data_IF_625406552999
#
_entry.id   IF_625406552999
#
_cell.length_a   1.000
_cell.length_b   1.000
_cell.length_c   1.000
_cell.angle_alpha   90.00
_cell.angle_beta   90.00
_cell.angle_gamma   90.00
#
_symmetry.space_group_name_H-M   'P 1'
#
loop_
_entity.id
_entity.type
_entity.pdbx_description
1 polymer ?
#
# COMPACT_ATOMS: atom_id res chain seq x y z
N UNK A 1 4.45 2.07 57.66
CA UNK A 1 6.01 1.64 57.53
C UNK A 1 6.42 1.52 56.26
N UNK A 2 6.76 2.61 55.31
CA UNK A 2 7.94 3.12 55.38
C UNK A 2 8.93 2.54 54.50
N UNK A 3 8.84 2.82 53.11
CA UNK A 3 10.00 3.84 52.70
C UNK A 3 11.11 2.42 51.32
N UNK A 4 11.60 3.26 50.63
CA UNK A 4 11.60 4.03 50.08
C UNK A 4 12.45 3.63 48.52
N UNK A 5 11.93 4.51 47.62
CA UNK A 5 12.43 4.45 45.92
C UNK A 5 14.14 5.35 46.14
N UNK A 6 14.81 4.88 45.15
CA UNK A 6 15.10 6.04 44.59
C UNK A 6 15.32 6.51 43.53
N UNK A 7 14.58 8.01 42.33
CA UNK A 7 14.81 8.68 41.40
C UNK A 7 16.11 8.77 41.50
N UNK A 8 16.01 9.78 40.11
CA UNK A 8 16.97 10.28 39.84
C UNK A 8 18.52 10.24 39.43
N UNK A 9 18.33 11.23 38.08
CA UNK A 9 19.31 12.36 37.76
C UNK A 9 20.56 11.08 36.75
N UNK A 10 20.86 11.82 35.66
CA UNK A 10 21.42 12.61 34.86
C UNK A 10 21.71 12.51 33.26
N UNK A 11 20.48 13.57 32.60
CA UNK A 11 21.36 14.56 32.48
C UNK A 11 22.55 14.91 31.64
N UNK A 12 22.39 15.33 29.91
CA UNK A 12 22.63 15.92 28.97
C UNK A 12 24.58 15.60 28.94
N UNK A 13 24.87 15.72 28.36
CA UNK A 13 26.15 16.13 27.56
C UNK A 13 25.84 16.51 26.01
N UNK A 14 25.84 17.85 25.85
CA UNK A 14 25.70 18.56 24.47
C UNK A 14 27.62 18.81 24.02
N UNK A 15 27.96 18.71 23.03
CA UNK A 15 29.22 18.84 22.50
C UNK A 15 29.29 19.23 20.93
N UNK A 16 29.39 20.28 20.46
CA UNK A 16 29.14 20.61 18.88
C UNK A 16 30.69 20.45 18.89
N UNK A 17 31.08 20.35 17.67
CA UNK A 17 32.47 21.04 16.67
C UNK A 17 31.96 20.32 15.31
N UNK A 18 32.23 20.92 14.25
CA UNK A 18 33.48 21.42 13.47
C UNK A 18 32.69 22.51 12.45
N UNK A 19 33.54 23.13 12.47
CA UNK A 19 32.85 24.54 11.27
C UNK A 19 34.60 24.00 9.77
N UNK A 20 34.05 24.45 8.99
CA UNK A 20 34.98 24.24 7.60
C UNK A 20 34.40 25.18 6.59
N UNK A 21 34.59 26.50 6.08
CA UNK A 21 33.89 27.59 5.29
C UNK A 21 35.02 27.32 4.13
N UNK A 22 34.75 27.84 2.89
CA UNK A 22 35.87 28.20 1.88
C UNK A 22 34.76 29.17 0.67
N UNK A 23 34.92 29.93 0.62
CA UNK A 23 33.98 30.96 -0.50
C UNK A 23 35.68 31.41 -1.77
N UNK A 24 34.40 31.21 -2.92
CA UNK A 24 35.18 32.23 -4.01
C UNK A 24 34.67 31.75 -5.20
N UNK A 25 34.12 32.46 -6.16
CA UNK A 25 33.86 33.66 -6.90
C UNK A 25 34.55 33.64 -7.98
N UNK A 26 34.49 34.23 -9.16
CA UNK A 26 34.62 34.67 -10.34
C UNK A 26 33.79 34.97 -11.24
N UNK A 27 32.81 35.78 -11.70
CA UNK A 27 33.27 37.11 -12.33
C UNK A 27 33.36 36.99 -13.58
N UNK A 28 33.02 36.93 -15.23
CA UNK A 28 31.80 38.01 -15.57
C UNK A 28 32.25 37.44 -17.06
N UNK A 29 31.91 38.88 -18.12
CA UNK A 29 30.71 38.71 -18.39
C UNK A 29 31.08 38.86 -20.71
N UNK A 30 29.73 39.39 -21.54
CA UNK A 30 30.41 40.27 -22.21
C UNK A 30 30.18 39.76 -24.14
N UNK A 31 29.47 40.22 -24.68
CA UNK A 31 28.95 40.46 -26.11
C UNK A 31 29.05 39.26 -27.05
N UNK A 32 28.38 39.20 -28.08
CA UNK A 32 27.61 40.45 -29.19
C UNK A 32 26.83 39.72 -29.94
N UNK A 33 26.17 41.00 -30.65
CA UNK A 33 24.74 40.92 -31.11
C UNK A 33 25.10 41.50 -32.40
N UNK A 34 24.76 41.54 -33.64
CA UNK A 34 24.41 42.02 -34.88
C UNK A 34 24.34 41.19 -35.94
N UNK A 35 23.40 41.58 -37.61
CA UNK A 35 22.27 40.96 -37.55
C UNK A 35 22.01 40.71 -39.49
N UNK A 36 21.21 40.10 -39.92
CA UNK A 36 20.30 40.41 -40.66
C UNK A 36 21.12 40.98 -42.48
N UNK A 37 20.84 39.32 -43.34
CA UNK A 37 20.84 39.41 -44.67
C UNK A 37 19.57 38.71 -45.42
N UNK A 38 18.61 38.99 -46.23
CA UNK A 38 17.14 38.87 -46.62
C UNK A 38 16.93 38.18 -47.85
N UNK A 39 16.33 36.90 -48.22
CA UNK A 39 15.53 36.77 -49.57
C UNK A 39 15.49 34.91 -49.52
N UNK A 40 15.16 34.66 -50.24
CA UNK A 40 13.53 34.41 -50.39
C UNK A 40 12.94 32.96 -50.94
N UNK A 41 11.86 32.74 -50.26
CA UNK A 41 10.77 31.72 -50.89
C UNK A 41 11.06 30.07 -50.86
N UNK A 42 10.48 29.08 -50.04
CA UNK A 42 9.76 28.25 -50.10
C UNK A 42 8.70 27.23 -49.36
N UNK A 43 7.67 27.37 -49.51
CA UNK A 43 6.59 26.87 -48.67
C UNK A 43 6.23 25.42 -48.52
N UNK A 44 5.76 24.70 -48.06
CA UNK A 44 5.78 23.90 -46.42
C UNK A 44 5.53 22.73 -46.52
N UNK A 45 7.01 21.72 -45.89
CA UNK A 45 6.69 20.42 -45.97
C UNK A 45 7.79 19.95 -44.68
N UNK A 46 7.04 18.99 -44.03
CA UNK A 46 7.86 18.65 -43.06
C UNK A 46 8.41 19.23 -42.18
N UNK A 47 8.19 19.54 -40.75
CA UNK A 47 8.85 18.87 -39.23
C UNK A 47 7.58 19.05 -38.62
N UNK A 48 6.79 18.57 -38.09
CA UNK A 48 6.37 18.85 -36.86
C UNK A 48 7.02 18.00 -36.10
N UNK A 49 7.64 18.79 -35.16
CA UNK A 49 8.66 17.97 -34.42
C UNK A 49 8.23 17.46 -33.30
N UNK A 50 8.62 16.55 -32.78
CA UNK A 50 8.52 15.22 -31.87
C UNK A 50 8.28 16.09 -30.71
N UNK A 51 7.58 16.28 -29.90
CA UNK A 51 7.87 16.47 -27.79
C UNK A 51 6.35 16.71 -27.43
N UNK A 52 5.64 15.06 -27.68
CA UNK A 52 4.97 14.55 -26.80
C UNK A 52 5.68 13.63 -26.02
N UNK A 53 6.14 14.11 -24.95
CA UNK A 53 6.71 13.72 -23.75
C UNK A 53 5.67 12.82 -23.49
N UNK A 54 5.74 11.71 -22.72
CA UNK A 54 4.35 10.77 -22.59
C UNK A 54 4.48 10.80 -20.87
N UNK A 55 3.25 11.93 -20.89
CA UNK A 55 2.61 12.22 -19.69
C UNK A 55 2.07 10.89 -19.25
N UNK A 56 3.05 9.90 -18.28
CA UNK A 56 2.75 9.02 -17.68
C UNK A 56 0.97 9.42 -17.07
N UNK A 57 0.00 8.73 -17.90
CA UNK A 57 -0.61 8.44 -17.35
C UNK A 57 -0.94 7.82 -15.91
N UNK A 58 -1.21 9.49 -15.03
CA UNK A 58 -1.78 8.86 -13.59
C UNK A 58 -2.73 7.97 -13.46
N UNK A 59 -2.33 6.46 -13.78
CA UNK A 59 -3.85 5.71 -13.83
C UNK A 59 -4.92 6.02 -12.20
N UNK A 60 -5.55 5.83 -12.29
CA UNK A 60 -6.44 6.18 -11.12
C UNK A 60 -6.67 4.87 -10.20
N UNK A 61 -6.32 4.99 -9.15
CA UNK A 61 -6.00 3.71 -7.85
C UNK A 61 -7.14 2.50 -8.00
N UNK A 62 -7.17 2.01 -8.57
CA UNK A 62 -8.24 0.08 -8.37
C UNK A 62 -8.08 0.34 -7.23
N UNK A 63 -9.66 0.12 -6.76
CA UNK A 63 -10.13 -0.40 -5.84
C UNK A 63 -10.39 -2.14 -5.77
N UNK A 64 -10.07 -2.67 -4.13
CA UNK A 64 -9.33 -2.16 -3.45
C UNK A 64 -7.76 -1.88 -3.72
N UNK A 65 -7.02 -0.16 -3.06
CA UNK A 65 -5.61 -0.37 -3.02
C UNK A 65 -5.10 0.26 -1.80
N UNK A 66 -4.30 -0.30 -1.35
CA UNK A 66 -3.85 -0.05 0.03
C UNK A 66 -1.90 0.03 0.19
N UNK A 67 -1.47 1.02 0.45
CA UNK A 67 0.08 1.54 0.92
C UNK A 67 0.24 1.55 1.75
N UNK A 68 0.92 0.81 2.72
CA UNK A 68 1.18 1.10 4.16
C UNK A 68 2.60 0.95 4.33
N UNK A 69 3.68 1.56 5.75
CA UNK A 69 4.52 1.32 6.04
C UNK A 69 4.21 0.77 7.80
N UNK A 70 4.52 -0.09 8.38
CA UNK A 70 4.25 -0.67 9.34
C UNK A 70 5.62 -0.80 10.65
N UNK A 71 5.42 -0.53 11.26
CA UNK A 71 6.47 -0.60 13.08
C UNK A 71 5.74 -2.08 13.91
N UNK A 72 6.75 -3.26 13.71
CA UNK A 72 6.31 -4.15 14.75
C UNK A 72 6.04 -3.35 15.93
N UNK A 73 5.25 -3.69 16.71
CA UNK A 73 4.58 -3.68 18.11
C UNK A 73 4.44 -4.46 19.05
N UNK A 74 4.09 -5.72 18.85
CA UNK A 74 3.89 -6.95 19.86
C UNK A 74 3.87 -8.27 18.87
N UNK A 75 4.52 -9.12 19.09
CA UNK A 75 3.77 -10.67 18.35
C UNK A 75 3.95 -11.44 19.57
N UNK A 76 3.16 -11.79 18.99
CA UNK A 76 2.58 -13.25 19.16
C UNK A 76 2.80 -14.65 18.71
N UNK A 77 2.30 -16.05 19.09
CA UNK A 77 2.44 -17.23 18.74
C UNK A 77 2.43 -17.07 16.71
N UNK A 78 2.84 -17.00 15.63
CA UNK A 78 1.66 -16.72 14.49
C UNK A 78 1.00 -15.70 14.33
N UNK A 79 1.04 -14.54 15.20
CA UNK A 79 0.33 -13.20 15.23
C UNK A 79 1.19 -11.92 15.12
N UNK A 80 1.63 -11.21 14.04
CA UNK A 80 2.48 -9.79 14.21
C UNK A 80 1.50 -8.42 14.48
N UNK A 81 1.68 -7.95 15.32
CA UNK A 81 0.87 -6.71 15.44
C UNK A 81 1.12 -5.36 14.86
N UNK A 82 1.45 -4.67 14.16
CA UNK A 82 2.20 -3.66 13.23
C UNK A 82 1.57 -2.53 13.71
N UNK A 83 2.15 -1.26 14.11
CA UNK A 83 1.45 0.04 14.38
C UNK A 83 1.53 0.64 12.93
N UNK A 84 0.75 1.06 12.20
CA UNK A 84 0.69 1.78 10.93
C UNK A 84 0.24 3.89 11.31
N UNK A 85 0.84 4.76 9.87
CA UNK A 85 0.06 5.99 10.52
C UNK A 85 -1.21 5.71 10.68
N UNK A 86 -2.08 4.86 10.22
CA UNK A 86 -3.50 4.80 10.15
C UNK A 86 -4.29 4.20 11.26
N UNK A 87 -3.23 3.20 11.96
CA UNK A 87 -4.03 2.48 13.09
C UNK A 87 -2.78 1.10 13.08
N UNK A 88 -3.72 -0.08 13.24
CA UNK A 88 -3.17 -1.35 13.63
C UNK A 88 -3.47 -1.98 12.36
N UNK A 89 -1.98 -2.85 11.97
CA UNK A 89 -2.59 -4.04 10.61
C UNK A 89 -2.12 -4.92 11.64
N UNK A 90 -2.75 -6.51 11.87
CA UNK A 90 -2.25 -7.45 12.26
C UNK A 90 -2.05 -8.23 11.02
N UNK A 91 -1.12 -9.15 11.32
CA UNK A 91 -0.47 -10.48 10.32
C UNK A 91 -0.88 -11.39 10.90
N UNK A 92 -1.53 -12.42 10.15
CA UNK A 92 -1.22 -14.10 11.08
C UNK A 92 -1.01 -15.15 10.24
N UNK A 93 0.04 -16.17 10.38
CA UNK A 93 -0.02 -17.08 9.89
C UNK A 93 0.44 -18.62 10.76
N UNK A 94 0.09 -19.58 10.72
CA UNK A 94 0.63 -20.88 11.04
C UNK A 94 2.02 -21.04 11.15
N UNK A 95 2.13 -20.99 9.27
CA UNK A 95 3.31 -21.69 8.78
C UNK A 95 4.85 -20.53 8.77
N UNK A 96 4.67 -19.15 9.26
CA UNK A 96 5.62 -17.89 9.01
C UNK A 96 5.52 -16.92 10.22
N UNK A 97 6.07 -15.81 10.37
CA UNK A 97 6.05 -15.06 11.30
C UNK A 97 6.91 -15.18 12.26
N UNK A 98 7.39 -16.19 12.87
CA UNK A 98 7.80 -17.01 13.95
C UNK A 98 8.96 -16.16 14.48
N UNK A 99 9.85 -15.71 13.18
CA UNK A 99 10.80 -15.30 13.32
C UNK A 99 11.14 -13.32 13.32
N UNK A 100 9.95 -12.81 13.81
CA UNK A 100 9.84 -11.18 12.96
C UNK A 100 10.11 -10.59 14.04
N UNK A 101 11.02 -9.60 14.48
CA UNK A 101 11.91 -8.92 15.22
C UNK A 101 11.49 -7.63 15.36
N UNK A 102 11.43 -6.60 16.26
CA UNK A 102 10.80 -5.12 16.44
C UNK A 102 12.06 -4.55 15.82
N UNK A 103 12.63 -4.95 15.50
CA UNK A 103 13.93 -4.20 15.33
C UNK A 103 13.47 -4.00 13.63
N UNK A 104 12.86 -4.96 12.94
CA UNK A 104 12.03 -5.00 11.56
C UNK A 104 10.86 -4.01 10.98
N UNK A 105 10.96 -3.83 10.10
CA UNK A 105 9.48 -2.70 9.61
C UNK A 105 8.84 -3.48 8.13
N UNK A 106 7.52 -3.47 8.15
CA UNK A 106 7.03 -3.81 7.41
C UNK A 106 6.06 -3.37 6.70
N UNK A 107 6.81 -3.39 5.26
CA UNK A 107 5.98 -2.86 3.86
C UNK A 107 4.81 -3.68 3.37
N UNK A 108 3.98 -3.04 3.41
CA UNK A 108 2.19 -3.75 2.81
C UNK A 108 1.79 -2.90 2.21
N UNK A 109 1.71 -4.00 0.74
CA UNK A 109 0.90 -3.30 -0.68
C UNK A 109 -0.25 -4.14 -0.76
N UNK A 110 -1.56 -3.76 -1.13
CA UNK A 110 -2.51 -4.47 -2.09
C UNK A 110 -3.63 -3.76 -3.19
N UNK A 111 -3.55 -4.91 -4.27
CA UNK A 111 -3.81 -3.76 -5.22
C UNK A 111 -4.67 -5.01 -6.04
N UNK A 112 -6.22 -4.30 -5.92
CA UNK A 112 -6.98 -5.96 -6.62
C UNK A 112 -7.36 -6.89 -5.66
N UNK A 113 -6.58 -8.08 -6.14
CA UNK A 113 -6.36 -9.47 -5.62
C UNK A 113 -4.96 -9.50 -5.25
N UNK A 114 -4.47 -8.78 -5.34
CA UNK A 114 -3.20 -8.99 -5.03
C UNK A 114 -2.44 -8.38 -4.29
N UNK A 115 -1.66 -9.42 -2.99
CA UNK A 115 -0.77 -8.14 -1.54
C UNK A 115 0.46 -8.94 -1.54
N UNK A 116 1.25 -7.96 -1.11
CA UNK A 116 2.27 -7.86 -1.07
C UNK A 116 2.89 -7.57 0.59
N UNK A 117 3.46 -8.41 1.18
CA UNK A 117 4.21 -7.87 2.39
C UNK A 117 6.06 -8.22 2.62
N UNK A 118 6.63 -7.05 2.47
CA UNK A 118 8.00 -7.16 2.75
C UNK A 118 8.19 -6.92 3.58
N UNK A 119 9.01 -7.63 4.71
CA UNK A 119 9.86 -7.63 5.85
C UNK A 119 11.23 -7.08 5.30
N UNK A 120 11.83 -6.03 6.21
CA UNK A 120 12.98 -4.68 6.16
C UNK A 120 13.55 -4.76 7.55
N UNK A 121 15.18 -5.02 7.53
CA UNK A 121 15.95 -4.29 8.44
C UNK A 121 15.71 -2.93 8.81
N UNK A 122 15.19 -2.40 9.99
CA UNK A 122 15.24 -0.81 9.78
C UNK A 122 16.72 -0.37 9.68
N UNK A 123 17.45 -0.58 10.00
CA UNK A 123 18.49 -0.56 10.04
C UNK A 123 19.46 0.05 9.01
N UNK A 124 19.10 -0.98 8.08
CA UNK A 124 19.61 -0.58 6.44
C UNK A 124 18.63 -0.57 5.27
N UNK A 125 17.32 -1.10 5.54
CA UNK A 125 16.51 -1.40 4.42
C UNK A 125 16.55 -2.78 4.08
N UNK A 126 17.72 -3.84 4.21
CA UNK A 126 17.83 -4.71 3.23
C UNK A 126 16.23 -5.70 3.62
N UNK A 127 16.19 -5.86 2.97
CA UNK A 127 15.03 -6.99 2.38
C UNK A 127 15.32 -8.34 3.41
N UNK A 128 14.22 -8.78 4.15
CA UNK A 128 14.38 -10.29 4.87
C UNK A 128 13.51 -11.05 4.38
N UNK A 129 12.54 -10.69 4.27
CA UNK A 129 11.04 -11.91 3.62
C UNK A 129 10.10 -10.94 2.38
N UNK A 130 9.91 -11.58 1.41
CA UNK A 130 8.85 -11.04 0.58
C UNK A 130 7.91 -12.40 0.48
N UNK A 131 7.02 -11.59 0.77
CA UNK A 131 5.41 -12.67 0.59
C UNK A 131 4.50 -11.91 -0.51
N UNK A 132 4.35 -12.76 -0.98
CA UNK A 132 3.34 -12.69 -2.62
C UNK A 132 1.77 -13.19 -2.54
N UNK A 133 1.09 -12.44 -2.39
CA UNK A 133 -0.26 -13.30 -2.01
C UNK A 133 -1.72 -12.84 -2.99
N UNK A 134 -2.16 -13.94 -3.79
CA UNK A 134 -3.11 -13.32 -5.02
C UNK A 134 -3.06 -15.11 -5.84
N UNK A 135 -4.22 -14.45 -7.04
CA UNK A 135 -4.15 -15.14 -7.89
C UNK A 135 -2.93 -15.29 -8.80
N UNK A 136 -2.22 -16.40 -9.06
CA UNK A 136 -0.79 -16.86 -9.54
C UNK A 136 -1.24 -18.09 -10.86
N UNK A 137 -1.59 -17.30 -11.83
CA UNK A 137 -1.99 -18.32 -12.96
C UNK A 137 -0.78 -18.77 -13.38
N UNK A 138 -0.32 -19.98 -14.29
CA UNK A 138 0.31 -20.47 -14.87
C UNK A 138 1.34 -19.77 -15.61
N UNK A 139 2.26 -19.72 -15.64
CA UNK A 139 3.27 -18.47 -16.39
C UNK A 139 3.61 -20.18 -17.95
N UNK A 140 4.56 -19.19 -18.40
CA UNK A 140 4.78 -20.03 -20.13
C UNK A 140 5.63 -21.49 -19.90
N UNK A 141 6.10 -21.59 -18.91
CA UNK A 141 6.42 -22.81 -18.51
C UNK A 141 5.53 -23.50 -17.49
N UNK A 142 4.68 -23.90 -18.16
CA UNK A 142 3.25 -24.35 -17.25
C UNK A 142 3.60 -25.02 -15.67
N UNK A 143 4.50 -25.90 -15.74
CA UNK A 143 5.33 -26.83 -14.38
C UNK A 143 6.33 -25.98 -13.45
N UNK A 144 6.78 -25.16 -13.95
CA UNK A 144 7.72 -24.42 -13.51
C UNK A 144 7.99 -23.23 -12.81
N UNK A 145 6.92 -21.96 -13.81
CA UNK A 145 6.52 -21.14 -13.19
C UNK A 145 5.05 -20.32 -12.94
N UNK A 146 5.19 -19.26 -12.45
CA UNK A 146 4.02 -18.59 -11.84
C UNK A 146 3.91 -17.19 -12.43
N UNK A 147 3.00 -16.64 -12.95
CA UNK A 147 2.76 -15.04 -13.04
C UNK A 147 1.84 -14.94 -11.97
N UNK A 148 2.40 -13.54 -11.84
CA UNK A 148 2.44 -12.40 -10.57
C UNK A 148 2.23 -11.24 -11.07
N UNK A 149 1.37 -10.35 -10.46
CA UNK A 149 1.30 -9.30 -10.07
C UNK A 149 2.07 -8.18 -9.45
N UNK A 150 3.11 -7.30 -9.66
CA UNK A 150 3.93 -6.54 -8.93
C UNK A 150 3.67 -5.18 -9.29
N UNK A 151 4.06 -4.21 -8.54
CA UNK A 151 4.07 -2.88 -8.33
C UNK A 151 4.33 -2.38 -10.01
N UNK A 152 5.43 -3.17 -10.92
CA UNK A 152 6.43 -2.54 -11.94
C UNK A 152 5.41 -3.31 -13.13
N UNK A 153 4.18 -4.45 -12.54
CA UNK A 153 3.42 -4.70 -13.55
C UNK A 153 3.30 -6.68 -13.42
N UNK A 154 3.07 -7.41 -14.69
CA UNK A 154 3.32 -8.52 -14.64
C UNK A 154 4.55 -8.96 -14.14
N UNK A 155 4.80 -10.20 -13.05
CA UNK A 155 5.85 -10.43 -13.27
C UNK A 155 6.07 -11.94 -13.04
N UNK A 156 7.35 -13.00 -13.56
CA UNK A 156 7.26 -14.34 -13.33
C UNK A 156 7.84 -14.79 -11.86
N UNK A 157 7.73 -15.95 -11.31
CA UNK A 157 8.24 -16.61 -9.98
C UNK A 157 8.18 -17.96 -11.04
N UNK A 158 9.34 -17.95 -10.19
CA UNK A 158 9.83 -19.64 -10.63
C UNK A 158 9.54 -20.36 -10.06
N UNK A 159 9.20 -21.96 -10.01
CA UNK A 159 8.41 -22.79 -8.35
C UNK A 159 9.60 -23.24 -7.89
N UNK A 160 11.05 -23.61 -8.07
CA UNK A 160 11.76 -24.10 -7.78
C UNK A 160 12.09 -25.14 -6.84
N UNK A 161 11.93 -25.86 -5.60
CA UNK A 161 11.98 -26.81 -5.07
C UNK A 161 10.49 -27.22 -4.49
N UNK A 162 9.02 -26.15 -5.00
CA UNK A 162 7.76 -26.12 -4.18
C UNK A 162 7.37 -27.04 -5.37
N UNK A 163 7.09 -28.11 -6.29
CA UNK A 163 6.18 -28.41 -7.11
C UNK A 163 5.53 -29.37 -5.78
N UNK A 164 5.96 -30.43 -4.91
CA UNK A 164 4.84 -31.03 -4.24
C UNK A 164 3.91 -30.12 -3.66
N UNK A 165 4.59 -29.01 -2.78
CA UNK A 165 3.33 -28.30 -2.14
C UNK A 165 2.79 -27.44 -3.25
N UNK A 166 2.88 -27.16 -4.39
CA UNK A 166 2.01 -26.61 -5.55
C UNK A 166 1.03 -27.74 -6.22
N UNK A 167 1.21 -28.81 -6.02
CA UNK A 167 0.93 -30.02 -6.60
C UNK A 167 -1.03 -30.11 -6.66
N UNK A 168 -1.32 -28.93 -5.72
CA UNK A 168 -2.78 -29.38 -5.59
C UNK A 168 -3.50 -27.47 -5.71
N UNK A 169 -2.29 -26.90 -6.03
CA UNK A 169 -2.83 -25.78 -6.67
C UNK A 169 -3.89 -25.80 -7.73
N UNK A 170 -4.89 -24.92 -7.45
CA UNK A 170 -5.41 -24.92 -8.56
C UNK A 170 -5.74 -23.24 -9.32
N UNK A 171 -5.55 -22.92 -10.07
CA UNK A 171 -5.64 -21.62 -10.98
C UNK A 171 -6.61 -20.90 -10.39
N UNK A 172 -6.55 -19.55 -9.70
CA UNK A 172 -8.04 -19.09 -9.22
C UNK A 172 -7.97 -18.98 -8.15
N UNK A 173 -7.11 -20.25 -7.14
CA UNK A 173 -7.14 -19.74 -5.80
C UNK A 173 -6.12 -18.90 -5.17
N UNK A 174 -6.57 -18.21 -3.88
CA UNK A 174 -5.32 -17.73 -3.21
C UNK A 174 -4.53 -18.56 -2.78
N UNK A 175 -3.27 -18.06 -3.03
CA UNK A 175 -2.29 -18.45 -2.94
C UNK A 175 -1.12 -17.71 -2.22
N UNK A 176 -0.39 -17.87 -1.24
CA UNK A 176 0.50 -17.07 -0.60
C UNK A 176 1.66 -17.83 -1.00
N UNK A 177 2.81 -17.12 -1.00
CA UNK A 177 4.50 -17.85 -1.46
C UNK A 177 5.48 -16.80 -0.74
N UNK A 178 6.42 -17.10 -0.49
CA UNK A 178 7.57 -16.75 0.12
C UNK A 178 8.71 -16.71 -1.18
N UNK A 179 9.17 -15.23 -1.73
CA UNK A 179 10.26 -15.74 -2.78
C UNK A 179 11.67 -14.72 -2.00
N UNK A 180 12.61 -15.76 -2.89
CA UNK A 180 13.52 -14.62 -2.67
C UNK A 180 14.04 -13.64 -3.35
N UNK A 181 15.68 -13.15 -3.35
CA UNK A 181 16.00 -12.28 -4.19
C UNK A 181 15.80 -12.58 -5.58
N UNK A 182 15.68 -13.91 -6.29
CA UNK A 182 15.70 -13.89 -7.75
C UNK A 182 14.53 -14.23 -8.27
N UNK A 183 13.11 -13.75 -7.18
CA UNK A 183 11.63 -14.17 -7.87
C UNK A 183 11.91 -15.97 -7.36
N UNK A 184 12.67 -16.95 -7.00
CA UNK A 184 12.43 -18.00 -7.12
C UNK A 184 11.46 -18.62 -5.26
N UNK A 185 10.67 -19.36 -5.51
CA UNK A 185 9.84 -19.40 -4.39
C UNK A 185 10.86 -20.58 -3.50
N UNK A 186 10.48 -19.74 -2.22
CA UNK A 186 11.26 -20.57 -1.24
C UNK A 186 10.41 -21.18 -0.11
N UNK A 187 9.20 -20.91 -0.01
CA UNK A 187 8.32 -21.36 0.70
C UNK A 187 6.60 -20.91 0.25
N UNK A 188 5.56 -21.87 0.99
CA UNK A 188 4.13 -21.40 0.39
C UNK A 188 3.65 -21.34 2.16
N UNK A 189 2.20 -20.15 2.52
CA UNK A 189 2.26 -20.04 3.34
C UNK A 189 0.24 -19.62 3.61
N UNK A 190 0.11 -19.62 4.91
CA UNK A 190 -1.27 -19.19 5.22
C UNK A 190 -1.82 -17.72 5.64
N UNK A 191 -0.91 -16.83 4.92
CA UNK A 191 -0.73 -15.80 5.45
C UNK A 191 -1.68 -14.58 5.62
N UNK A 192 -2.35 -14.31 6.49
CA UNK A 192 -3.83 -13.63 6.34
C UNK A 192 -3.23 -11.78 7.40
N UNK A 193 -4.14 -11.09 7.06
CA UNK A 193 -3.93 -10.01 7.20
C UNK A 193 -5.22 -9.28 7.87
N UNK A 194 -5.29 -8.60 9.07
CA UNK A 194 -6.79 -7.65 9.67
C UNK A 194 -6.18 -6.26 9.51
N UNK A 195 -7.08 -5.25 9.10
CA UNK A 195 -6.49 -3.77 9.19
C UNK A 195 -7.91 -2.92 10.07
N UNK A 196 -7.26 -2.50 10.95
CA UNK A 196 -8.25 -1.14 11.78
C UNK A 196 -7.71 -0.07 11.24
N UNK A 197 -8.30 0.85 10.75
CA UNK A 197 -8.00 2.69 10.43
C UNK A 197 -8.99 3.31 11.94
N UNK A 198 -7.67 3.86 12.92
CA UNK A 198 -8.08 4.49 13.99
C UNK A 198 -7.98 6.01 13.96
N UNK A 199 -7.20 6.34 13.12
CA UNK A 199 -6.80 8.05 13.50
C UNK A 199 -6.38 8.12 11.53
N UNK A 200 -6.47 9.75 11.47
CA UNK A 200 -6.30 10.13 10.72
C UNK A 200 -4.67 9.87 10.21
N UNK A 201 -4.04 10.14 8.71
CA UNK A 201 -2.35 10.35 9.26
C UNK A 201 -2.21 11.62 9.09
N UNK A 202 -0.55 11.49 10.14
CA UNK A 202 0.23 12.77 9.83
C UNK A 202 0.86 12.84 8.28
N UNK A 203 1.11 13.99 8.69
CA UNK A 203 1.35 14.94 7.32
C UNK A 203 2.59 14.37 6.36
N UNK A 204 3.37 13.67 6.83
CA UNK A 204 4.22 12.78 6.96
C UNK A 204 4.40 11.80 6.16
N UNK A 205 3.33 10.94 6.72
CA UNK A 205 2.95 10.06 6.23
C UNK A 205 2.98 9.43 5.12
N UNK A 206 3.78 8.40 4.48
CA UNK A 206 3.65 7.84 3.30
C UNK A 206 2.37 6.51 3.40
N UNK A 207 0.91 6.84 2.74
CA UNK A 207 -0.35 6.04 3.13
C UNK A 207 -1.09 6.44 1.99
N UNK A 208 -1.39 5.50 1.27
CA UNK A 208 -2.49 5.58 0.33
C UNK A 208 -3.66 4.02 0.61
N UNK A 209 -4.81 4.62 0.33
CA UNK A 209 -5.62 3.24 0.70
C UNK A 209 -6.86 3.91 -0.21
N UNK A 210 -7.66 2.99 -0.99
CA UNK A 210 -8.70 3.41 -1.32
C UNK A 210 -9.47 1.74 -1.53
N UNK A 211 -10.76 1.84 -0.92
CA UNK A 211 -11.21 0.53 -0.21
C UNK A 211 -12.97 1.17 -0.35
N UNK A 212 -13.27 0.23 -0.62
CA UNK A 212 -14.84 -0.12 -1.12
C UNK A 212 -15.81 -1.11 -0.18
N UNK A 213 -16.90 -0.67 0.79
CA UNK A 213 -17.68 -1.79 1.32
C UNK A 213 -19.00 -1.97 1.64
N UNK A 214 -19.46 -2.62 2.35
CA UNK A 214 -20.66 -2.46 2.84
C UNK A 214 -20.65 -2.52 4.56
N UNK A 215 -21.21 -1.11 5.21
CA UNK A 215 -21.24 -1.37 6.45
C UNK A 215 -21.90 -2.58 7.11
N UNK A 216 -20.99 -3.55 7.96
CA UNK A 216 -21.83 -5.25 8.15
C UNK A 216 -22.24 -4.58 9.61
N UNK A 217 -21.24 -3.90 10.62
CA UNK A 217 -22.31 -3.83 11.92
C UNK A 217 -21.53 -2.22 12.14
N UNK A 218 -22.12 -1.72 13.30
CA UNK A 218 -21.50 -0.59 14.25
C UNK A 218 -21.60 -1.33 15.85
N UNK A 219 -20.35 -0.92 16.46
CA UNK A 219 -20.27 -1.33 17.67
C UNK A 219 -19.37 -0.40 18.03
N UNK A 220 -19.68 0.70 19.08
CA UNK A 220 -19.39 1.62 19.67
C UNK A 220 -18.74 2.97 19.13
N UNK A 221 -17.42 3.11 18.94
CA UNK A 221 -16.79 4.29 17.56
C UNK A 221 -16.81 3.46 16.43
N UNK A 222 -16.69 2.37 16.38
CA UNK A 222 -16.40 1.20 15.19
C UNK A 222 -17.65 1.54 14.18
N UNK A 223 -16.93 1.32 13.28
CA UNK A 223 -18.08 0.70 11.48
C UNK A 223 -17.00 -0.41 11.40
N UNK A 224 -17.48 -1.69 11.15
CA UNK A 224 -17.16 -2.49 9.92
C UNK A 224 -17.31 -2.80 9.13
N UNK A 225 -16.53 -2.95 7.93
CA UNK A 225 -17.06 -2.74 6.67
C UNK A 225 -16.91 -3.83 6.13
N UNK A 226 -17.27 -4.68 6.04
CA UNK A 226 -17.61 -6.10 4.68
C UNK A 226 -16.64 -5.48 3.54
N UNK A 227 -15.70 -5.76 3.20
CA UNK A 227 -15.11 -5.43 1.68
C UNK A 227 -14.35 -6.58 0.89
N UNK A 228 -13.74 -7.09 -0.27
CA UNK A 228 -13.64 -7.75 -0.95
C UNK A 228 -12.39 -8.28 -0.54
N UNK A 229 -11.49 -7.80 0.59
CA UNK A 229 -10.14 -8.09 1.11
C UNK A 229 -10.71 -8.70 2.56
N UNK A 230 -11.81 -8.80 3.17
CA UNK A 230 -12.04 -8.94 4.52
C UNK A 230 -13.15 -7.73 4.88
N UNK A 231 -12.64 -8.06 6.27
CA UNK A 231 -13.43 -7.37 7.22
C UNK A 231 -12.78 -5.91 7.54
N UNK A 232 -12.56 -4.92 7.61
CA UNK A 232 -12.04 -3.53 7.44
C UNK A 232 -12.36 -2.56 8.90
N UNK A 233 -12.15 -2.64 9.88
CA UNK A 233 -12.38 -1.64 11.41
C UNK A 233 -12.46 -0.37 10.79
N UNK A 234 -13.27 0.70 11.00
CA UNK A 234 -13.01 2.24 11.18
C UNK A 234 -13.46 2.62 12.17
N UNK A 235 -12.46 3.49 12.97
CA UNK A 235 -12.95 4.72 13.23
C UNK A 235 -13.77 5.45 13.30
N UNK A 236 -15.43 5.78 13.92
CA UNK A 236 -16.05 6.85 13.61
C UNK A 236 -15.49 8.41 13.72
N UNK A 237 -14.67 8.56 14.48
CA UNK A 237 -14.07 9.63 14.42
C UNK A 237 -13.42 10.55 13.49
N UNK A 238 -12.66 9.29 12.82
CA UNK A 238 -11.94 9.84 11.89
C UNK A 238 -12.20 10.99 10.24
N UNK A 239 -13.70 10.96 10.98
CA UNK A 239 -14.51 11.55 9.68
C UNK A 239 -15.39 10.92 8.82
N UNK A 240 -15.98 9.71 9.31
CA UNK A 240 -16.92 8.84 8.95
C UNK A 240 -18.24 9.70 9.00
N UNK A 241 -18.81 9.99 8.22
CA UNK A 241 -20.12 10.21 8.41
C UNK A 241 -21.21 9.52 9.20
N UNK A 242 -22.30 10.04 9.15
CA UNK A 242 -23.32 9.03 10.37
C UNK A 242 -23.97 7.60 8.84
N UNK A 243 -23.39 6.55 9.63
CA UNK A 243 -23.69 5.30 8.68
C UNK A 243 -25.08 4.75 9.02
N UNK A 244 -25.62 3.39 8.35
CA UNK A 244 -26.35 2.39 9.23
C UNK A 244 -25.93 1.22 8.27
N UNK A 245 -26.36 0.10 8.77
CA UNK A 245 -26.05 -1.32 8.57
C UNK A 245 -26.32 -1.57 7.43
N UNK A 246 -25.44 -2.57 6.10
CA UNK A 246 -25.92 -2.78 4.97
C UNK A 246 -25.40 -0.89 3.69
N UNK A 247 -25.25 -0.37 4.67
CA UNK A 247 -25.48 1.07 3.42
C UNK A 247 -23.42 0.96 2.88
N UNK A 248 -23.27 0.97 1.90
CA UNK A 248 -22.22 0.82 0.97
C UNK A 248 -21.60 2.30 1.44
N UNK A 249 -20.15 2.25 1.61
CA UNK A 249 -19.39 3.84 1.70
C UNK A 249 -18.20 3.22 0.84
N UNK A 250 -17.57 4.33 0.38
CA UNK A 250 -16.06 4.19 0.43
C UNK A 250 -15.38 4.92 0.97
N UNK A 251 -14.09 4.62 1.26
CA UNK A 251 -12.78 5.23 1.88
C UNK A 251 -11.45 5.16 1.46
N UNK A 252 -11.20 6.59 0.92
CA UNK A 252 -10.29 7.18 0.66
C UNK A 252 -9.19 8.33 1.53
N UNK A 253 -7.86 7.53 1.65
CA UNK A 253 -7.05 8.16 2.26
C UNK A 253 -5.52 8.40 1.72
N UNK A 254 -5.47 9.98 1.98
CA UNK A 254 -3.88 9.98 1.20
C UNK A 254 -3.58 10.88 1.73
N UNK A 255 -1.90 10.61 2.09
CA UNK A 255 -1.29 11.67 2.80
C UNK A 255 -1.86 12.27 4.43
N UNK A 256 -2.67 13.22 4.28
CA UNK A 256 -3.48 13.59 5.32
C UNK A 256 -4.70 13.64 5.28
N UNK A 257 -5.82 13.52 4.14
CA UNK A 257 -7.06 13.48 3.92
C UNK A 257 -7.27 12.19 3.91
N UNK A 258 -8.62 12.48 4.75
CA UNK A 258 -9.19 11.37 4.79
C UNK A 258 -10.80 12.13 4.36
N UNK A 259 -11.05 11.19 2.76
CA UNK A 259 -12.85 11.33 2.54
C UNK A 259 -13.23 9.65 2.67
N UNK A 260 -14.79 10.10 2.92
CA UNK A 260 -15.59 9.12 2.67
C UNK A 260 -16.73 9.44 2.17
N UNK A 261 -16.93 8.74 1.44
CA UNK A 261 -17.97 8.65 0.24
C UNK A 261 -19.05 8.10 0.84
N UNK A 262 -20.10 8.16 0.55
CA UNK A 262 -21.34 7.38 1.26
C UNK A 262 -22.35 7.63 0.18
N UNK A 263 -22.81 5.61 -0.49
CA UNK A 263 -24.00 6.39 -1.19
C UNK A 263 -25.18 5.79 -0.37
N UNK A 264 -26.40 6.64 -1.07
CA UNK A 264 -27.59 6.01 -0.60
C UNK A 264 -27.83 4.52 -1.56
N UNK A 265 -28.53 3.55 -0.46
CA UNK A 265 -28.93 2.43 -0.92
C UNK A 265 -30.09 3.15 -1.83
N UNK A 266 -30.05 2.75 -3.46
CA UNK A 266 -31.01 2.99 -4.11
C UNK A 266 -32.25 2.53 -4.08
N UNK A 267 -33.14 3.25 -3.60
CA UNK A 267 -34.85 2.82 -2.96
C UNK A 267 -35.18 2.38 -4.60
N UNK A 268 -35.43 1.23 -4.26
CA UNK A 268 -36.45 0.06 -5.37
C UNK A 268 -37.68 0.84 -5.38
N UNK A 269 -37.70 1.28 -6.44
CA UNK A 269 -39.09 2.11 -6.97
C UNK A 269 -40.57 0.83 -6.53
N UNK A 270 -40.79 0.84 -6.28
CA UNK A 270 -42.23 -0.12 -5.95
C UNK A 270 -43.12 0.19 -7.74
N UNK A 271 -42.93 -0.77 -8.50
CA UNK A 271 -43.50 -0.89 -10.00
C UNK A 271 -44.90 -1.03 -9.53
N UNK A 272 -45.81 0.07 -9.57
CA UNK A 272 -47.30 -0.05 -9.70
C UNK A 272 -48.00 -0.08 -10.30
N UNK A 273 -47.64 -1.71 -11.14
CA UNK A 273 -48.03 -1.97 -11.98
C UNK A 273 -49.88 -1.90 -11.50
N UNK A 274 -50.73 -1.69 -12.63
CA UNK A 274 -52.23 -0.92 -12.44
C UNK A 274 -53.08 -2.54 -11.91
N UNK A 275 -53.70 -1.93 -10.94
CA UNK A 275 -55.22 -2.84 -11.21
C UNK A 275 -55.80 -2.61 -12.44
N UNK A 276 -56.25 -2.72 -13.50
CA UNK A 276 -57.54 -2.76 -14.21
C UNK A 276 -58.76 -3.71 -14.26
N UNK A 277 -59.60 -3.16 -13.48
CA UNK A 277 -61.11 -3.10 -13.62
C UNK A 277 -61.35 -3.48 -14.79
N UNK A 278 -62.12 -4.77 -14.77
CA UNK A 278 -63.31 -4.83 -15.66
C UNK A 278 -64.18 -6.47 -16.17
#
# INVERSE_FOLDING_TARGET
MRDSFPSRLQRRAIEALCAGVAVATLCGPIYAEEPVGPAETASPQAIESLAQSPAATAQAPVDPFIKLQGSVWRTKAGIVFLKTPIGLLTLTSKTTLKDLKASQEVRFWLHDRHCIVEIRKRADGSLVHRYLSGPMPSGADVSKTLRWWGPDGDQTVHVGTQEERLADYREGDPLTIEVDETNTISGVHDLQFDLQVSQAPEASADVSLLLSGTVSKLKSNFVFVRTPIGLVMLNSKIGVPHVKVGQPLTVHIDREQVTVTVRSPETATPNRGASLTH
#
